data_IF_389749569856
#
_entry.id   IF_389749569856
#
_cell.length_a   1.000
_cell.length_b   1.000
_cell.length_c   1.000
_cell.angle_alpha   90.00
_cell.angle_beta   90.00
_cell.angle_gamma   90.00
#
_symmetry.space_group_name_H-M   'P 1'
#
loop_
_entity.id
_entity.type
_entity.pdbx_description
1 polymer ?
#
# COMPACT_ATOMS: atom_id res chain seq x y z
N UNK A 1 -1.29 10.12 13.43
CA UNK A 1 0.09 10.11 13.55
C UNK A 1 0.56 8.86 12.00
N UNK A 2 0.04 8.38 11.63
CA UNK A 2 0.17 7.67 10.11
C UNK A 2 0.66 8.14 9.24
N UNK A 3 -0.57 9.26 8.83
CA UNK A 3 -0.41 9.92 7.52
C UNK A 3 0.92 10.64 7.38
N UNK A 4 1.13 11.52 8.21
CA UNK A 4 2.34 12.44 8.19
C UNK A 4 3.78 11.37 8.24
N UNK A 5 4.00 10.37 8.95
CA UNK A 5 4.77 9.21 8.12
C UNK A 5 5.01 8.95 6.44
N UNK A 6 3.37 8.75 6.56
CA UNK A 6 3.61 8.43 4.80
C UNK A 6 3.65 9.84 4.52
N UNK A 7 3.04 10.18 4.09
CA UNK A 7 3.38 11.86 3.69
C UNK A 7 4.87 11.98 3.37
N UNK A 8 5.79 12.11 4.00
CA UNK A 8 7.31 11.77 4.52
C UNK A 8 8.02 11.02 3.55
N UNK A 9 7.46 10.16 3.49
CA UNK A 9 7.64 8.71 3.18
C UNK A 9 7.84 9.42 1.40
N UNK A 10 6.73 9.41 1.42
CA UNK A 10 6.15 10.01 -0.08
C UNK A 10 7.34 11.06 -0.52
N UNK A 11 7.38 12.29 -0.10
CA UNK A 11 8.11 13.02 -0.24
C UNK A 11 9.76 12.57 -0.40
N UNK A 12 10.31 11.67 0.56
CA UNK A 12 11.98 11.51 0.15
C UNK A 12 11.88 10.81 -0.69
N UNK A 13 11.08 10.02 -1.00
CA UNK A 13 10.97 9.04 -2.04
C UNK A 13 10.74 9.45 -3.81
N UNK A 14 10.04 10.49 -4.06
CA UNK A 14 9.68 11.70 -5.00
C UNK A 14 11.00 12.33 -4.59
N UNK A 15 11.62 13.08 -4.04
CA UNK A 15 12.89 13.64 -3.85
C UNK A 15 14.34 12.43 -4.32
N UNK A 16 14.26 11.05 -3.94
CA UNK A 16 15.25 10.29 -4.40
C UNK A 16 15.19 9.63 -6.14
N UNK A 17 13.71 10.57 -6.61
CA UNK A 17 13.59 10.21 -8.52
C UNK A 17 12.78 8.90 -8.55
N UNK A 18 12.47 8.05 -7.37
CA UNK A 18 11.58 7.02 -7.17
C UNK A 18 10.29 7.33 -8.26
N UNK A 19 9.74 6.72 -9.32
CA UNK A 19 8.42 6.82 -10.05
C UNK A 19 7.04 6.31 -9.51
N UNK A 20 7.30 5.24 -8.47
CA UNK A 20 6.05 4.97 -7.98
C UNK A 20 6.92 4.23 -6.23
N UNK A 21 5.62 3.56 -5.45
CA UNK A 21 5.30 3.12 -4.79
C UNK A 21 3.98 2.36 -4.30
N UNK A 22 4.82 0.89 -4.33
CA UNK A 22 3.61 -0.14 -3.87
C UNK A 22 3.34 -0.80 -2.92
N UNK A 23 2.41 -0.91 -1.94
CA UNK A 23 1.84 -1.09 -0.77
C UNK A 23 0.98 -2.54 -0.41
N UNK A 24 1.10 -3.54 -0.33
CA UNK A 24 0.38 -4.41 0.02
C UNK A 24 -0.20 -4.18 1.65
N UNK A 25 -1.35 -4.73 1.58
CA UNK A 25 -2.61 -4.30 2.64
C UNK A 25 -3.56 -5.39 2.28
N UNK A 26 -3.63 -6.29 4.33
CA UNK A 26 -4.62 -7.51 4.00
C UNK A 26 -6.15 -6.79 3.41
N UNK A 27 -6.76 -7.73 2.71
CA UNK A 27 -8.33 -7.59 1.85
C UNK A 27 -9.16 -7.43 2.79
N UNK A 28 -9.28 -7.88 4.23
CA UNK A 28 -10.39 -7.16 5.35
C UNK A 28 -9.91 -5.93 6.27
N UNK A 29 -8.60 -5.85 5.79
CA UNK A 29 -8.68 -4.05 6.71
C UNK A 29 -8.96 -3.14 6.05
N UNK A 30 -10.38 -2.92 5.94
CA UNK A 30 -11.15 -1.71 6.04
C UNK A 30 -10.64 0.03 5.91
N UNK A 31 -9.99 -0.33 7.15
CA UNK A 31 -9.34 0.94 7.41
C UNK A 31 -7.99 1.16 6.73
N UNK A 32 -7.41 0.02 6.56
CA UNK A 32 -5.79 0.39 5.40
C UNK A 32 -6.66 0.97 3.97
N UNK A 33 -7.61 0.18 3.54
CA UNK A 33 -8.14 0.51 2.29
C UNK A 33 -8.21 2.21 2.07
N UNK A 34 -9.01 2.57 3.21
CA UNK A 34 -9.48 3.97 3.38
C UNK A 34 -8.31 4.95 3.56
N UNK A 35 -7.15 4.63 4.12
CA UNK A 35 -6.05 5.05 4.13
C UNK A 35 -5.33 5.53 3.20
N UNK A 36 -4.60 4.74 2.50
CA UNK A 36 -4.33 4.27 1.22
C UNK A 36 -5.04 5.80 -0.05
N UNK A 37 -6.12 4.96 -0.05
CA UNK A 37 -7.05 5.71 -1.06
C UNK A 37 -7.02 7.31 -0.97
N UNK A 38 -7.37 7.56 0.04
CA UNK A 38 -7.28 9.55 0.71
C UNK A 38 -6.14 9.95 0.58
N UNK A 39 -4.99 8.71 0.47
CA UNK A 39 -3.47 9.46 0.50
C UNK A 39 -3.10 9.44 -1.03
N UNK A 40 -4.18 9.51 -1.90
CA UNK A 40 -3.71 8.87 -3.51
C UNK A 40 -2.99 7.99 -3.99
N UNK A 41 -3.19 6.66 -3.22
CA UNK A 41 -3.20 5.67 -3.57
C UNK A 41 -3.98 4.40 -4.86
N UNK A 42 -4.08 4.34 -5.49
CA UNK A 42 -4.85 3.92 -6.60
C UNK A 42 -4.63 1.98 -6.56
N UNK A 43 -5.69 1.55 -6.30
CA UNK A 43 -5.75 -0.13 -6.41
C UNK A 43 -5.25 -0.47 -7.45
N UNK A 44 -4.19 -1.63 -7.43
CA UNK A 44 -3.88 -2.65 -8.21
C UNK A 44 -4.31 -3.67 -8.81
N UNK A 45 -4.38 -4.55 -7.72
CA UNK A 45 -4.42 -5.65 -7.64
C UNK A 45 -4.86 -6.25 -6.15
N UNK A 46 -5.63 -7.57 -6.43
CA UNK A 46 -6.06 -8.38 -5.06
C UNK A 46 -5.78 -9.86 -5.49
N UNK A 47 -4.74 -10.13 -4.98
CA UNK A 47 -3.75 -11.72 -4.69
C UNK A 47 -4.32 -12.14 -3.46
N UNK A 48 -4.37 -13.59 -3.96
CA UNK A 48 -4.45 -14.56 -2.71
C UNK A 48 -2.68 -15.24 -2.56
N UNK A 49 -1.99 -15.01 -1.54
CA UNK A 49 -0.65 -15.38 -1.48
C UNK A 49 -0.78 -16.29 -0.33
N UNK A 50 -0.34 -17.99 -0.86
CA UNK A 50 -0.14 -19.16 -0.37
C UNK A 50 0.99 -19.01 1.08
N UNK A 51 0.98 -18.61 2.46
CA UNK A 51 1.90 -18.48 2.93
C UNK A 51 2.53 -20.04 3.31
N UNK A 52 3.85 -19.89 4.12
CA UNK A 52 4.46 -21.15 3.83
C UNK A 52 4.37 -22.06 5.13
N UNK A 53 3.79 -21.13 5.86
CA UNK A 53 2.83 -21.96 7.13
C UNK A 53 1.48 -22.22 6.92
N UNK A 54 1.18 -22.62 5.94
CA UNK A 54 -0.29 -23.14 5.15
C UNK A 54 -1.32 -22.60 5.08
N UNK A 55 -1.21 -21.35 5.32
CA UNK A 55 -2.59 -20.32 5.44
C UNK A 55 -2.76 -19.33 4.29
N UNK A 56 -3.98 -18.99 3.39
CA UNK A 56 -4.36 -17.97 3.04
C UNK A 56 -4.14 -17.08 3.39
N UNK A 57 -3.52 -16.14 2.73
CA UNK A 57 -3.26 -14.38 2.75
C UNK A 57 -3.98 -13.62 1.61
N UNK A 58 -5.58 -13.14 2.22
CA UNK A 58 -5.68 -11.97 0.18
C UNK A 58 -5.02 -10.49 0.89
N UNK A 59 -4.27 -10.51 -0.05
CA UNK A 59 -3.72 -8.64 0.10
C UNK A 59 -4.64 -8.43 -1.13
N UNK A 60 -4.09 -6.87 -1.00
CA UNK A 60 -4.85 -5.94 -2.10
C UNK A 60 -3.68 -5.12 -2.06
N UNK A 61 -2.62 -4.74 -3.28
CA UNK A 61 -1.66 -3.78 -3.73
C UNK A 61 -2.24 -2.86 -4.22
N UNK A 62 -1.59 -1.26 -3.24
CA UNK A 62 -2.07 -0.04 -3.66
C UNK A 62 -0.79 0.57 -4.49
N UNK A 63 -0.81 1.55 -5.24
CA UNK A 63 0.58 1.96 -5.99
C UNK A 63 0.07 3.49 -6.08
N UNK A 64 1.27 4.22 -5.53
CA UNK A 64 1.42 5.74 -5.58
C UNK A 64 2.55 6.09 -6.66
N UNK A 65 1.67 7.02 -7.79
CA UNK A 65 2.35 7.77 -8.56
C UNK A 65 2.78 8.90 -8.31
N UNK A 66 4.08 8.93 -8.14
CA UNK A 66 5.03 10.65 -7.77
C UNK A 66 4.77 11.68 -8.91
#
# INVERSE_FOLDING_TARGET
MGAKLLQRALEEAGKKGFKKMVVNAGKNEVHAKKFYEKNGFEKLEEYTVHAPWGKKLDLVSYQYTF
#
